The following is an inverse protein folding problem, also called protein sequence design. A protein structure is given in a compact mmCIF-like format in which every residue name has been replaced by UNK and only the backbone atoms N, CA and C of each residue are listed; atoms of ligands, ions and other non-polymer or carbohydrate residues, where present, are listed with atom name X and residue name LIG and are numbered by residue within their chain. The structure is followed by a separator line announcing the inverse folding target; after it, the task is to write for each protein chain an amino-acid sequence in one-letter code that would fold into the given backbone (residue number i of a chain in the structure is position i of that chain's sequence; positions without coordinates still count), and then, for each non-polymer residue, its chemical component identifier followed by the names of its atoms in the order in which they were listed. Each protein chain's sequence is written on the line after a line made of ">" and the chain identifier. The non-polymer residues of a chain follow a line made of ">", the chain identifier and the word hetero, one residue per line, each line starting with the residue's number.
data_IF_645106636144
#
_entry.id   IF_645106636144
#
_cell.length_a   1.000
_cell.length_b   1.000
_cell.length_c   1.000
_cell.angle_alpha   90.00
_cell.angle_beta   90.00
_cell.angle_gamma   90.00
#
_symmetry.space_group_name_H-M   'P 1'
#
loop_
_entity.id
_entity.type
_entity.pdbx_description
1 polymer ?
#
# COMPACT_ATOMS: atom_id res chain seq x y z
N UNK A 1 -13.21 2.82 -9.43
CA UNK A 1 -12.58 3.19 -7.65
C UNK A 1 -12.21 1.81 -7.24
N UNK A 2 -11.93 1.29 -6.68
CA UNK A 2 -11.21 -0.08 -6.19
C UNK A 2 -11.52 0.09 -4.20
N UNK A 3 -12.12 -0.21 -3.63
CA UNK A 3 -11.00 -0.46 -1.74
C UNK A 3 -10.70 -2.35 -1.78
N UNK A 4 -9.61 -1.98 -0.79
CA UNK A 4 -9.29 -3.77 -0.73
C UNK A 4 -9.30 -3.58 0.54
N UNK A 5 -9.73 -4.29 1.69
CA UNK A 5 -9.28 -4.98 2.92
C UNK A 5 -7.76 -5.40 2.82
N UNK A 6 -6.76 -5.26 3.18
CA UNK A 6 -5.54 -6.15 3.37
C UNK A 6 -5.45 -6.14 4.84
N UNK A 7 -4.80 -7.53 5.00
CA UNK A 7 -4.29 -7.70 6.66
C UNK A 7 -2.63 -8.06 6.30
N UNK A 8 -1.87 -7.33 6.96
CA UNK A 8 -0.26 -7.26 7.04
C UNK A 8 0.31 -8.66 7.32
N UNK A 9 0.77 -9.19 6.43
CA UNK A 9 1.21 -10.74 6.80
C UNK A 9 3.14 -10.57 6.88
N UNK A 10 3.59 -9.77 6.96
CA UNK A 10 5.02 -9.12 7.14
C UNK A 10 5.42 -9.75 8.47
N UNK A 11 5.94 -10.24 9.20
CA UNK A 11 6.84 -10.65 10.56
C UNK A 11 7.49 -9.99 10.50
N UNK A 12 8.81 -8.82 9.64
CA UNK A 12 8.46 -7.80 10.24
C UNK A 12 8.15 -6.13 9.74
N UNK A 13 8.32 -5.49 10.91
CA UNK A 13 7.65 -3.42 9.99
C UNK A 13 7.78 -3.54 8.57
N UNK A 14 7.26 -2.83 8.44
CA UNK A 14 7.72 -1.93 7.06
C UNK A 14 8.40 -0.30 7.61
N UNK A 15 9.91 -0.98 7.39
CA UNK A 15 11.49 -0.04 7.56
C UNK A 15 11.37 0.46 6.16
N UNK A 16 12.40 1.80 6.28
CA UNK A 16 12.28 2.20 5.24
C UNK A 16 12.65 1.67 3.59
N UNK A 17 13.03 0.23 3.75
CA UNK A 17 13.59 -0.80 2.72
C UNK A 17 12.31 -1.26 2.00
N UNK A 18 11.43 -2.12 2.91
CA UNK A 18 10.33 -2.27 2.13
C UNK A 18 9.74 -0.78 1.92
N UNK A 19 9.10 0.28 2.43
CA UNK A 19 8.43 0.98 2.10
C UNK A 19 8.93 1.75 1.01
N UNK A 20 10.28 1.96 0.13
CA UNK A 20 10.73 1.98 -0.83
C UNK A 20 9.84 1.17 -2.31
N UNK A 21 10.47 -0.35 -1.65
CA UNK A 21 9.73 -1.11 -2.69
C UNK A 21 8.38 -0.90 -2.50
N UNK A 22 7.59 -0.94 -1.80
CA UNK A 22 6.06 -0.44 -2.06
C UNK A 22 5.61 0.90 -2.58
N UNK A 23 6.48 1.91 -2.44
CA UNK A 23 6.41 3.01 -2.95
C UNK A 23 6.60 2.93 -4.92
N UNK A 24 7.71 1.86 -5.02
CA UNK A 24 8.08 1.96 -6.39
C UNK A 24 7.05 0.93 -6.99
N UNK A 25 6.07 -0.06 -6.68
CA UNK A 25 5.35 -0.80 -7.45
C UNK A 25 4.37 -0.27 -7.33
N UNK A 26 3.48 0.53 -6.48
CA UNK A 26 2.60 1.97 -6.51
C UNK A 26 3.01 2.24 -7.90
N UNK A 27 4.00 3.36 -7.94
CA UNK A 27 4.57 4.42 -9.06
C UNK A 27 4.24 3.35 -10.19
N UNK A 28 4.47 2.13 -10.63
CA UNK A 28 4.14 1.31 -11.69
C UNK A 28 2.61 1.59 -12.69
N UNK A 29 1.83 1.67 -11.76
CA UNK A 29 0.39 2.25 -12.41
C UNK A 29 -0.06 3.55 -12.62
N UNK A 30 -1.00 3.73 -13.84
CA UNK A 30 -1.39 4.99 -14.01
C UNK A 30 -2.32 5.09 -13.15
N UNK A 31 -2.82 4.63 -12.21
CA UNK A 31 -4.05 4.50 -11.28
C UNK A 31 -3.78 5.35 -10.40
N UNK A 32 -4.50 6.16 -9.18
CA UNK A 32 -4.18 6.96 -8.15
C UNK A 32 -4.31 5.89 -7.01
N UNK A 33 -3.33 5.60 -5.95
CA UNK A 33 -3.02 4.43 -5.14
C UNK A 33 -2.83 5.14 -4.01
N UNK A 34 -3.96 4.72 -3.13
CA UNK A 34 -3.93 5.00 -1.41
C UNK A 34 -3.96 4.06 -0.33
N UNK A 35 -2.99 3.74 1.36
CA UNK A 35 -3.26 2.95 1.97
C UNK A 35 -3.94 4.60 3.13
N UNK A 36 -5.25 3.56 3.29
CA UNK A 36 -6.39 4.21 4.51
C UNK A 36 -5.69 3.33 5.68
N UNK A 37 -5.60 3.93 6.49
CA UNK A 37 -5.36 3.25 8.01
C UNK A 37 -5.61 4.25 8.67
N UNK A 38 -6.51 3.65 10.08
CA UNK A 38 -7.50 4.44 10.94
C UNK A 38 -7.96 5.61 10.37
N UNK A 39 -8.02 6.67 10.44
CA UNK A 39 -8.00 8.04 9.81
C UNK A 39 -7.17 8.65 9.21
N UNK A 40 -6.17 8.05 8.59
CA UNK A 40 -5.40 8.51 7.81
C UNK A 40 -5.39 8.03 5.80
N UNK A 41 -5.55 8.89 5.11
CA UNK A 41 -5.12 8.65 3.64
C UNK A 41 -3.58 9.05 3.37
N UNK A 42 -2.99 7.95 2.69
CA UNK A 42 -1.70 8.40 2.30
C UNK A 42 -1.40 8.33 1.13
N UNK A 43 -1.01 8.95 0.02
CA UNK A 43 -0.48 8.43 -1.56
C UNK A 43 0.39 7.28 -1.77
N UNK A 44 0.14 6.27 -1.66
CA UNK A 44 0.81 5.21 -2.03
C UNK A 44 2.40 4.95 -2.79
N UNK A 45 2.54 6.25 -3.22
CA UNK A 45 3.03 6.46 -5.05
C UNK A 45 3.99 7.67 -4.16
N UNK A 46 4.28 8.41 -2.91
CA UNK A 46 4.57 9.27 -2.07
C UNK A 46 5.54 8.54 -0.95
N UNK A 47 7.35 8.47 -1.24
CA UNK A 47 7.57 8.32 -0.30
C UNK A 47 8.06 8.85 0.96
N UNK A 48 7.35 10.43 1.03
CA UNK A 48 7.64 10.84 2.20
C UNK A 48 6.04 10.50 3.07
N UNK A 49 5.37 10.63 2.13
CA UNK A 49 3.74 10.05 3.13
C UNK A 49 3.88 8.79 3.76
N UNK A 50 4.52 7.89 3.03
CA UNK A 50 4.45 6.67 3.33
C UNK A 50 5.63 5.98 4.56
N UNK A 51 6.94 7.35 4.67
CA UNK A 51 7.73 6.54 5.69
C UNK A 51 7.14 7.36 6.88
N UNK A 52 5.86 8.38 6.92
CA UNK A 52 5.09 8.64 8.24
C UNK A 52 4.12 7.59 8.68
N UNK A 53 3.69 6.52 7.93
CA UNK A 53 2.95 5.36 8.23
C UNK A 53 4.04 4.61 9.22
N UNK A 54 3.71 4.00 10.17
CA UNK A 54 4.31 3.12 11.40
C UNK A 54 3.65 1.86 10.87
N UNK A 55 3.73 0.73 9.84
CA UNK A 55 2.82 -0.24 9.52
C UNK A 55 3.38 -1.85 10.09
N UNK A 56 2.55 -2.19 10.88
CA UNK A 56 3.20 -3.49 11.49
C UNK A 56 2.53 -4.83 10.99
N UNK A 57 2.91 -6.08 11.29
CA UNK A 57 2.66 -7.35 10.88
C UNK A 57 1.39 -7.47 11.66
N UNK A 58 0.43 -8.34 10.96
CA UNK A 58 -1.06 -7.91 11.68
C UNK A 58 -2.21 -6.96 11.75
N UNK A 59 -1.38 -6.01 11.08
CA UNK A 59 -2.51 -4.50 11.20
C UNK A 59 -3.41 -4.76 9.69
N UNK A 60 -4.12 -4.12 10.07
CA UNK A 60 -5.74 -3.65 8.70
C UNK A 60 -5.43 -2.82 8.11
N UNK A 61 -5.00 -2.76 6.90
CA UNK A 61 -5.57 -1.46 6.21
C UNK A 61 -6.25 -1.91 4.76
N UNK A 62 -6.37 -1.06 4.18
CA UNK A 62 -7.43 -0.45 3.30
C UNK A 62 -6.62 0.01 1.89
N UNK A 63 -6.14 -0.38 1.27
CA UNK A 63 -5.85 -0.42 -0.50
C UNK A 63 -7.23 0.25 -1.06
N UNK A 64 -7.25 1.68 -1.66
CA UNK A 64 -7.36 2.28 -2.59
C UNK A 64 -6.87 2.50 -3.88
N UNK A 65 -7.70 2.52 -4.92
CA UNK A 65 -7.24 3.07 -6.07
C UNK A 65 -8.16 3.11 -6.94
N UNK A 66 -7.95 4.16 -7.67
CA UNK A 66 -8.58 4.73 -8.81
C UNK A 66 -7.75 5.22 -10.40
N UNK A 67 -8.52 4.45 -11.07
CA UNK A 67 -7.89 4.56 -12.32
C UNK A 67 -8.11 2.88 -13.76
N UNK A 68 -7.35 3.58 -14.83
CA UNK A 68 -7.58 2.52 -15.76
C UNK A 68 -7.44 1.26 -15.24
N UNK A 69 -6.20 1.32 -14.69
CA UNK A 69 -5.62 0.25 -13.88
C UNK A 69 -5.84 -0.22 -12.63
N UNK A 70 -6.86 -0.23 -12.52
CA UNK A 70 -6.70 -0.11 -10.52
C UNK A 70 -7.10 -1.10 -9.93
N UNK A 71 -7.61 -2.31 -10.88
CA UNK A 71 -8.35 -3.93 -10.30
C UNK A 71 -6.65 -4.27 -10.18
N UNK A 72 -5.75 -4.09 -11.19
CA UNK A 72 -3.79 -5.11 -11.34
C UNK A 72 -3.50 -3.70 -10.18
N UNK A 73 -3.65 -2.40 -9.80
CA UNK A 73 -2.93 -1.59 -8.87
C UNK A 73 -2.92 -2.16 -7.41
N UNK A 74 -4.15 -2.25 -7.35
CA UNK A 74 -5.01 -2.84 -5.99
C UNK A 74 -4.51 -4.55 -5.72
N UNK A 75 -4.52 -5.35 -6.74
CA UNK A 75 -3.76 -6.68 -6.92
C UNK A 75 -2.02 -6.74 -5.91
N UNK A 76 -1.52 -6.09 -6.94
CA UNK A 76 0.01 -5.69 -6.88
C UNK A 76 -0.28 -5.49 -6.01
N UNK A 77 -0.52 -4.20 -5.15
CA UNK A 77 -0.17 -3.74 -3.50
C UNK A 77 -0.43 -5.06 -2.78
N UNK A 78 -1.94 -5.63 -2.66
CA UNK A 78 -2.40 -6.96 -1.87
C UNK A 78 -0.71 -7.82 -2.03
N UNK A 79 -0.95 -8.27 -3.16
CA UNK A 79 0.48 -9.07 -3.22
C UNK A 79 1.88 -8.58 -2.41
N UNK A 80 1.77 -7.35 -2.33
CA UNK A 80 3.37 -6.82 -1.70
C UNK A 80 3.03 -7.22 -0.20
N UNK A 81 2.26 -6.69 0.58
CA UNK A 81 1.76 -7.75 1.72
C UNK A 81 1.56 -8.56 2.25
N UNK A 82 1.13 -9.23 1.31
CA UNK A 82 0.52 -10.88 1.88
C UNK A 82 2.34 -11.79 1.42
N UNK A 83 3.08 -11.40 0.68
CA UNK A 83 4.16 -12.28 -0.17
C UNK A 83 5.55 -12.13 0.57
N UNK A 84 5.65 -11.39 1.35
CA UNK A 84 6.82 -11.30 2.27
C UNK A 84 6.91 -11.50 3.78
#
# INVERSE_FOLDING_TARGET
>A
MIKKPITIKLNDGLDARPIAMLVQEASQYASQVYIEIDNKKINAKSIMGMMSLKLAGGENLMVVAEGVDEEQAARGIEEFFENR
#
